data_IF_721416417944
#
_entry.id   IF_721416417944
#
_cell.length_a   1.000
_cell.length_b   1.000
_cell.length_c   1.000
_cell.angle_alpha   90.00
_cell.angle_beta   90.00
_cell.angle_gamma   90.00
#
_symmetry.space_group_name_H-M   'P 1'
#
loop_
_entity.id
_entity.type
_entity.pdbx_description
1 polymer ?
#
# COMPACT_ATOMS: atom_id res chain seq x y z
N UNK A 1 -27.87 78.10 0.72
CA UNK A 1 -27.70 77.40 -0.16
C UNK A 1 -26.28 76.73 -0.46
N UNK A 2 -26.88 75.33 0.38
CA UNK A 2 -25.75 74.33 -0.20
C UNK A 2 -26.20 73.25 0.05
N UNK A 3 -26.43 72.77 -1.78
CA UNK A 3 -26.75 71.19 -1.35
C UNK A 3 -26.18 71.01 -2.71
N UNK A 4 -24.89 70.20 -2.66
CA UNK A 4 -24.02 69.77 -3.73
C UNK A 4 -22.85 69.11 -2.94
N UNK A 5 -22.79 68.22 -2.35
CA UNK A 5 -21.83 66.81 -1.86
C UNK A 5 -22.69 65.29 -1.62
N UNK A 6 -22.66 64.76 -2.54
CA UNK A 6 -23.04 63.52 -2.38
C UNK A 6 -21.04 62.68 -2.52
N UNK A 7 -21.28 61.78 -2.05
CA UNK A 7 -19.71 61.20 -1.00
C UNK A 7 -19.79 59.93 -2.91
N UNK A 8 -18.81 60.09 -4.17
CA UNK A 8 -18.76 58.87 -4.80
C UNK A 8 -18.39 57.68 -4.42
N UNK A 9 -19.32 57.38 -4.46
CA UNK A 9 -19.54 55.67 -4.45
C UNK A 9 -18.50 55.01 -5.26
N UNK A 10 -17.31 54.28 -4.63
CA UNK A 10 -16.30 53.96 -5.13
C UNK A 10 -17.18 52.23 -6.09
N UNK A 11 -17.27 52.10 -7.20
CA UNK A 11 -17.62 51.09 -7.43
C UNK A 11 -16.45 50.39 -8.20
N UNK A 12 -16.60 48.93 -7.55
CA UNK A 12 -15.59 48.13 -7.90
C UNK A 12 -15.40 47.93 -9.22
N UNK A 13 -14.34 47.56 -9.65
CA UNK A 13 -14.16 47.13 -10.91
C UNK A 13 -14.82 45.87 -11.34
N UNK A 14 -15.60 46.20 -12.64
CA UNK A 14 -16.29 44.81 -12.70
C UNK A 14 -14.64 43.88 -13.81
N UNK A 15 -14.78 42.13 -13.07
CA UNK A 15 -14.02 41.94 -13.51
C UNK A 15 -14.48 41.10 -14.84
N UNK A 16 -12.98 41.47 -15.97
CA UNK A 16 -13.29 40.80 -16.94
C UNK A 16 -13.33 39.20 -16.88
N UNK A 17 -14.13 38.88 -17.84
CA UNK A 17 -14.14 37.77 -17.99
C UNK A 17 -12.79 36.37 -18.25
N UNK A 18 -11.41 37.16 -18.82
CA UNK A 18 -10.53 36.51 -18.87
C UNK A 18 -9.54 36.59 -17.43
N UNK A 19 -9.68 37.85 -16.41
CA UNK A 19 -9.70 37.85 -14.74
C UNK A 19 -10.00 36.84 -14.00
N UNK A 20 -11.26 35.99 -14.64
CA UNK A 20 -11.77 35.23 -13.46
C UNK A 20 -11.60 34.31 -13.80
N UNK A 21 -10.89 33.88 -15.17
CA UNK A 21 -10.65 32.64 -15.85
C UNK A 21 -8.75 32.23 -14.69
N UNK A 22 -8.16 33.17 -15.34
CA UNK A 22 -7.05 33.18 -14.59
C UNK A 22 -6.97 33.17 -13.18
N UNK A 23 -7.98 33.77 -12.56
CA UNK A 23 -8.33 33.70 -10.70
C UNK A 23 -8.31 32.01 -10.93
N UNK A 24 -9.69 31.53 -11.55
CA UNK A 24 -9.81 29.98 -11.38
C UNK A 24 -8.80 29.01 -12.11
N UNK A 25 -8.01 29.29 -12.42
CA UNK A 25 -6.68 28.51 -13.22
C UNK A 25 -5.66 28.55 -12.06
N UNK A 26 -5.03 29.88 -11.02
CA UNK A 26 -4.52 30.03 -9.97
C UNK A 26 -4.68 29.76 -9.13
N UNK A 27 -6.42 29.37 -8.73
CA UNK A 27 -6.93 28.35 -7.74
C UNK A 27 -6.78 26.67 -7.51
N UNK A 28 -6.72 26.82 -9.23
CA UNK A 28 -6.84 24.84 -9.40
C UNK A 28 -5.22 24.88 -8.80
N UNK A 29 -4.15 25.79 -9.37
CA UNK A 29 -3.02 25.12 -9.37
C UNK A 29 -2.46 25.39 -7.32
N UNK A 30 -2.68 25.80 -6.97
CA UNK A 30 -2.79 25.81 -5.67
C UNK A 30 -3.31 25.09 -5.06
N UNK A 31 -4.75 24.40 -5.59
CA UNK A 31 -5.18 23.24 -4.67
C UNK A 31 -4.43 22.23 -4.83
N UNK A 32 -3.90 22.23 -6.21
CA UNK A 32 -3.16 20.68 -6.51
C UNK A 32 -1.66 20.85 -5.55
N UNK A 33 -1.04 21.75 -5.24
CA UNK A 33 0.40 22.15 -4.27
C UNK A 33 -0.32 21.66 -2.90
N UNK A 34 -1.56 21.40 -2.39
CA UNK A 34 -2.03 21.26 -1.16
C UNK A 34 -2.28 20.15 -1.10
N UNK A 35 -3.13 19.21 -2.31
CA UNK A 35 -3.53 17.68 -2.49
C UNK A 35 -1.61 16.90 -2.25
N UNK A 36 -0.21 17.64 -3.51
CA UNK A 36 0.60 17.14 -3.30
C UNK A 36 1.37 16.90 -2.15
N UNK A 37 1.53 17.97 -1.25
CA UNK A 37 1.73 18.14 0.14
C UNK A 37 1.24 16.98 1.07
N UNK A 38 -0.26 17.14 1.03
CA UNK A 38 -1.26 16.79 1.68
C UNK A 38 -1.20 14.39 1.28
N UNK A 39 -1.42 14.84 0.17
CA UNK A 39 -1.24 13.10 -0.41
C UNK A 39 0.25 12.33 0.00
N UNK A 40 1.45 13.27 -0.15
CA UNK A 40 2.71 12.64 0.43
C UNK A 40 2.62 12.56 2.26
N UNK A 41 2.38 13.38 2.61
CA UNK A 41 2.21 13.46 4.25
C UNK A 41 1.49 12.17 4.31
N UNK A 42 0.09 11.90 4.00
CA UNK A 42 -0.62 10.66 4.29
C UNK A 42 0.40 9.44 4.33
N UNK A 43 0.81 9.67 3.42
CA UNK A 43 1.78 7.86 2.84
C UNK A 43 2.81 8.03 3.93
N UNK A 44 2.83 9.12 4.39
CA UNK A 44 4.83 8.91 5.29
C UNK A 44 3.87 8.80 6.48
N UNK A 45 3.32 9.54 7.06
CA UNK A 45 2.42 10.05 8.77
C UNK A 45 1.36 9.45 9.00
N UNK A 46 0.57 8.90 7.91
CA UNK A 46 -0.69 8.44 8.23
C UNK A 46 -1.86 9.31 8.44
N UNK A 47 -3.22 9.47 8.22
CA UNK A 47 -4.05 10.59 8.40
C UNK A 47 -4.36 11.29 9.86
N UNK A 48 -3.74 10.56 10.99
CA UNK A 48 -3.23 10.90 11.99
C UNK A 48 -2.37 11.69 12.36
N UNK A 49 -1.57 11.49 11.82
CA UNK A 49 0.51 12.69 11.93
C UNK A 49 0.03 13.55 10.72
N UNK A 50 -0.98 14.28 9.98
CA UNK A 50 -1.13 15.22 9.47
C UNK A 50 -1.46 16.28 9.94
N UNK A 51 -0.74 17.52 9.61
CA UNK A 51 -0.88 18.44 10.22
C UNK A 51 -1.34 19.58 9.54
N UNK A 52 -2.16 20.21 9.47
CA UNK A 52 -2.91 21.43 8.36
C UNK A 52 -1.84 22.53 8.51
N UNK A 53 -0.99 22.93 9.76
CA UNK A 53 -0.70 23.76 10.04
C UNK A 53 1.22 23.74 9.06
N UNK A 54 1.38 21.87 9.37
CA UNK A 54 2.67 22.15 8.55
C UNK A 54 2.74 22.29 7.21
N UNK A 55 1.68 21.66 6.50
CA UNK A 55 1.16 22.07 5.45
C UNK A 55 0.98 23.46 4.76
N UNK A 56 0.40 24.26 5.88
CA UNK A 56 0.58 25.25 5.57
C UNK A 56 2.06 26.33 5.68
N UNK A 57 3.05 25.71 6.22
CA UNK A 57 4.22 26.69 6.60
C UNK A 57 5.14 25.90 5.11
N UNK A 58 4.85 24.37 4.64
CA UNK A 58 5.77 23.88 3.69
C UNK A 58 5.14 24.76 2.58
N UNK A 59 4.33 25.04 2.34
CA UNK A 59 3.61 25.86 1.35
C UNK A 59 3.86 27.52 1.44
N UNK A 60 4.40 28.10 2.37
CA UNK A 60 4.52 29.44 2.38
C UNK A 60 3.01 29.96 2.87
N UNK A 61 2.00 29.85 2.73
CA UNK A 61 0.58 30.31 3.13
C UNK A 61 -0.12 30.31 4.27
N UNK A 62 -0.12 31.43 4.90
CA UNK A 62 -1.15 31.21 6.34
C UNK A 62 -2.15 30.19 6.17
N UNK A 63 -2.32 30.12 7.26
CA UNK A 63 -3.46 28.90 7.46
C UNK A 63 -5.20 29.39 6.99
N UNK A 64 -5.22 30.07 7.38
CA UNK A 64 -6.50 31.20 6.70
C UNK A 64 -6.50 31.00 5.25
N UNK A 65 -5.62 30.98 4.64
CA UNK A 65 -5.55 30.56 2.92
C UNK A 65 -5.75 29.24 2.62
N UNK A 66 -5.28 28.71 3.80
CA UNK A 66 -5.19 26.72 3.76
C UNK A 66 -7.06 26.48 3.65
N UNK A 67 -7.11 26.94 4.79
CA UNK A 67 -8.93 26.57 5.05
C UNK A 67 -9.71 27.35 3.55
N UNK A 68 -9.03 27.98 2.81
CA UNK A 68 -9.98 27.72 1.64
C UNK A 68 -9.75 26.74 0.27
N UNK A 69 -9.01 25.77 0.75
CA UNK A 69 -9.23 24.49 -0.08
C UNK A 69 -9.22 23.72 0.42
N UNK A 70 -9.20 23.31 2.07
CA UNK A 70 -9.54 22.48 2.80
C UNK A 70 -9.98 22.47 4.18
N UNK A 71 -11.31 22.30 4.21
CA UNK A 71 -12.50 23.06 6.02
C UNK A 71 -11.50 21.89 7.13
N UNK A 72 -10.95 20.59 6.89
CA UNK A 72 -10.11 20.37 8.23
C UNK A 72 -9.26 18.83 7.66
N UNK A 73 -9.32 18.56 8.81
CA UNK A 73 -7.81 17.10 8.29
C UNK A 73 -8.97 16.01 7.38
N UNK A 74 -9.89 15.87 7.95
CA UNK A 74 -10.78 14.96 7.06
C UNK A 74 -11.41 14.71 5.67
N UNK A 75 -11.26 15.85 5.06
CA UNK A 75 -11.75 16.74 4.13
C UNK A 75 -10.23 16.68 3.08
N UNK A 76 -9.16 17.18 3.44
CA UNK A 76 -8.03 17.17 3.04
C UNK A 76 -7.71 15.48 2.48
N UNK A 77 -7.80 14.34 3.60
CA UNK A 77 -7.87 12.72 3.28
C UNK A 77 -9.08 12.25 2.31
N UNK A 78 -10.01 12.92 2.40
CA UNK A 78 -10.87 12.76 1.34
C UNK A 78 -10.38 13.38 -0.02
N UNK A 79 -9.86 14.15 -0.20
CA UNK A 79 -9.60 15.34 -1.37
C UNK A 79 -8.03 14.32 -1.91
N UNK A 80 -7.63 14.13 -1.08
CA UNK A 80 -6.36 13.28 -1.32
C UNK A 80 -7.13 11.64 -2.19
N UNK A 81 -7.46 10.76 -1.49
CA UNK A 81 -7.96 9.91 -2.38
C UNK A 81 -8.85 10.01 -3.41
N UNK A 82 -9.67 10.89 -3.67
CA UNK A 82 -10.49 11.55 -4.59
C UNK A 82 -9.81 11.88 -5.66
N UNK A 83 -8.85 12.71 -5.44
CA UNK A 83 -7.58 12.98 -6.62
C UNK A 83 -7.22 11.71 -6.96
N UNK A 84 -6.65 10.73 -5.97
CA UNK A 84 -6.29 9.18 -6.21
C UNK A 84 -6.62 8.88 -7.51
N UNK A 85 -7.77 8.29 -6.94
CA UNK A 85 -8.74 7.91 -7.32
C UNK A 85 -9.48 8.26 -9.06
N UNK A 86 -9.10 10.05 -9.23
CA UNK A 86 -9.62 10.12 -10.34
C UNK A 86 -8.43 9.79 -11.43
N UNK A 87 -7.16 9.98 -10.27
CA UNK A 87 -5.85 9.74 -11.70
C UNK A 87 -5.80 8.49 -11.94
N UNK A 88 -5.79 7.77 -11.23
CA UNK A 88 -6.09 5.92 -11.85
C UNK A 88 -7.04 5.64 -12.29
N UNK A 89 -8.49 5.98 -12.92
CA UNK A 89 -9.50 6.29 -13.43
C UNK A 89 -9.04 6.60 -15.10
N UNK A 90 -8.53 7.88 -15.07
CA UNK A 90 -7.76 8.98 -16.42
C UNK A 90 -6.78 7.77 -16.74
N UNK A 91 -5.92 7.31 -15.97
CA UNK A 91 -4.84 6.61 -16.68
C UNK A 91 -5.18 5.25 -17.38
N UNK A 92 -6.29 4.30 -16.77
CA UNK A 92 -6.81 3.34 -17.28
C UNK A 92 -7.63 3.27 -18.34
N UNK A 93 -8.05 4.47 -18.37
CA UNK A 93 -9.15 5.01 -19.69
C UNK A 93 -7.76 5.30 -20.83
N UNK A 94 -6.75 5.82 -20.32
CA UNK A 94 -5.96 6.44 -21.71
C UNK A 94 -5.36 5.16 -22.14
N UNK A 95 -5.14 4.43 -21.24
CA UNK A 95 -4.09 3.15 -21.64
C UNK A 95 -5.01 2.30 -22.58
N UNK A 96 -6.31 1.91 -21.85
CA UNK A 96 -7.21 1.29 -22.65
C UNK A 96 -7.33 1.40 -23.88
N UNK A 97 -8.11 2.93 -24.02
CA UNK A 97 -8.38 3.42 -25.36
C UNK A 97 -7.17 3.61 -26.33
N UNK A 98 -5.83 3.26 -26.17
CA UNK A 98 -4.53 3.62 -26.84
C UNK A 98 -4.90 3.01 -28.00
N UNK A 99 -5.24 2.21 -28.27
CA UNK A 99 -5.06 0.66 -29.43
C UNK A 99 -4.00 -0.04 -29.62
N UNK A 100 -3.03 0.32 -28.13
CA UNK A 100 -1.91 -0.84 -28.13
C UNK A 100 -2.06 -2.23 -27.80
N UNK A 101 -1.32 -2.86 -28.03
CA UNK A 101 -1.13 -4.13 -27.29
C UNK A 101 -1.67 -4.23 -25.76
N UNK A 102 -2.20 -5.23 -25.69
CA UNK A 102 -1.80 -5.65 -23.89
C UNK A 102 -1.06 -5.44 -23.18
N UNK A 103 0.53 -6.25 -23.25
CA UNK A 103 1.41 -6.03 -22.93
C UNK A 103 1.66 -4.10 -22.87
N UNK A 104 1.75 -3.70 -23.87
CA UNK A 104 2.23 -1.96 -24.04
C UNK A 104 1.11 -0.87 -23.09
N UNK A 105 -0.28 -1.73 -23.43
CA UNK A 105 -1.04 -0.77 -22.05
C UNK A 105 -0.80 -0.89 -20.56
N UNK A 106 -0.29 -2.11 -20.08
CA UNK A 106 0.08 -2.59 -18.98
C UNK A 106 1.40 -1.93 -18.59
N UNK A 107 2.31 -1.60 -19.19
CA UNK A 107 4.11 -0.95 -18.89
C UNK A 107 3.72 0.24 -19.11
N UNK A 108 2.60 1.10 -19.76
CA UNK A 108 2.19 2.28 -19.93
C UNK A 108 1.53 2.67 -18.75
N UNK A 109 0.52 1.62 -18.22
CA UNK A 109 0.01 2.00 -16.80
C UNK A 109 1.08 2.26 -15.55
N UNK A 110 1.68 1.26 -15.73
CA UNK A 110 2.83 1.16 -14.78
C UNK A 110 3.60 2.28 -14.96
N UNK A 111 3.97 2.84 -15.67
CA UNK A 111 4.75 3.77 -16.15
C UNK A 111 4.05 5.26 -15.41
N UNK A 112 2.58 5.59 -15.73
CA UNK A 112 1.84 6.24 -15.99
C UNK A 112 1.86 6.48 -13.72
N UNK A 113 1.37 5.17 -13.70
CA UNK A 113 1.13 5.28 -12.49
C UNK A 113 2.39 5.42 -10.95
N UNK A 114 3.40 5.42 -11.67
CA UNK A 114 4.93 6.18 -11.11
C UNK A 114 5.98 6.92 -11.31
N UNK A 115 5.13 7.45 -12.48
CA UNK A 115 5.95 8.74 -12.69
C UNK A 115 6.33 9.74 -11.82
N UNK A 116 7.65 9.68 -11.95
CA UNK A 116 8.45 11.16 -11.15
C UNK A 116 8.00 12.69 -11.59
N UNK A 117 7.52 12.62 -12.98
CA UNK A 117 7.02 13.61 -13.11
C UNK A 117 5.61 14.11 -12.62
N UNK A 118 5.18 13.40 -12.13
CA UNK A 118 3.61 13.58 -11.15
C UNK A 118 3.94 13.57 -9.52
N UNK A 119 3.10 14.47 -9.43
CA UNK A 119 2.37 14.50 -7.79
C UNK A 119 2.70 12.88 -7.26
N UNK A 120 2.99 12.44 -6.16
CA UNK A 120 2.52 11.06 -5.66
C UNK A 120 1.24 11.19 -5.11
N UNK A 121 0.57 9.89 -5.31
CA UNK A 121 -1.06 9.71 -5.21
C UNK A 121 -0.78 9.69 -4.27
N UNK A 122 -2.47 9.74 -3.00
CA UNK A 122 -2.32 8.95 -2.01
C UNK A 122 -2.71 7.60 -1.74
N UNK A 123 -2.50 6.87 -0.83
CA UNK A 123 -2.47 5.32 -1.26
C UNK A 123 -3.63 4.65 0.07
N UNK A 124 -4.54 4.49 -0.19
CA UNK A 124 -5.66 4.05 0.43
C UNK A 124 -5.17 2.80 1.71
N UNK A 125 -4.61 3.69 2.51
CA UNK A 125 -3.89 3.01 3.84
C UNK A 125 -5.00 2.92 4.86
N UNK A 126 -5.48 4.40 5.06
CA UNK A 126 -6.57 4.44 6.30
C UNK A 126 -7.66 5.02 5.79
N UNK A 127 -8.53 4.31 5.07
CA UNK A 127 -9.81 4.45 4.25
C UNK A 127 -10.94 4.73 5.38
N UNK A 128 -10.76 4.21 6.94
CA UNK A 128 -11.86 4.18 7.89
C UNK A 128 -11.44 5.53 8.45
N UNK A 129 -10.70 6.68 8.40
CA UNK A 129 -10.48 8.14 8.82
C UNK A 129 -11.90 8.77 7.85
N UNK A 130 -12.24 7.96 6.93
CA UNK A 130 -13.27 8.77 5.96
C UNK A 130 -14.77 8.50 7.10
N UNK A 131 -15.40 9.22 6.84
CA UNK A 131 -16.91 8.80 6.67
C UNK A 131 -17.71 7.60 5.83
N UNK A 132 -18.49 7.36 6.81
CA UNK A 132 -18.99 6.03 6.54
C UNK A 132 -19.91 6.08 4.52
N UNK A 133 -20.05 7.03 4.04
CA UNK A 133 -20.64 7.34 2.91
C UNK A 133 -19.36 7.48 1.98
N UNK A 134 -18.03 8.02 2.17
CA UNK A 134 -16.64 8.44 1.67
C UNK A 134 -15.98 7.53 1.53
N UNK A 135 -16.15 6.22 2.57
CA UNK A 135 -15.48 5.13 2.64
C UNK A 135 -16.20 4.15 1.58
N UNK A 136 -17.07 3.71 1.60
CA UNK A 136 -18.01 3.10 0.45
C UNK A 136 -17.97 3.67 -0.82
N UNK A 137 -18.09 4.90 -1.21
CA UNK A 137 -17.70 5.32 -2.38
C UNK A 137 -16.04 5.03 -3.12
N UNK A 138 -15.33 5.57 -2.02
CA UNK A 138 -14.03 5.48 -2.35
C UNK A 138 -13.48 3.60 -2.56
N UNK A 139 -14.29 2.63 -1.95
CA UNK A 139 -13.77 1.59 -2.00
C UNK A 139 -14.49 1.03 -3.20
N UNK A 140 -15.75 1.55 -3.67
CA UNK A 140 -16.44 1.23 -4.96
C UNK A 140 -15.16 1.59 -6.38
N UNK A 141 -14.92 3.20 -6.15
CA UNK A 141 -14.29 3.61 -6.95
C UNK A 141 -12.93 2.43 -7.13
N UNK A 142 -12.60 2.23 -6.16
CA UNK A 142 -11.32 1.08 -6.34
C UNK A 142 -11.68 -0.49 -7.02
N UNK A 143 -12.82 -0.86 -6.33
CA UNK A 143 -13.58 -2.07 -7.27
C UNK A 143 -13.53 -1.67 -8.92
N UNK A 144 -14.16 -0.55 -9.59
CA UNK A 144 -14.27 -0.43 -10.54
C UNK A 144 -12.78 -0.17 -11.39
N UNK A 145 -11.57 0.08 -10.53
CA UNK A 145 -9.98 0.40 -11.30
C UNK A 145 -9.57 -0.75 -11.39
N UNK A 146 -10.27 -2.02 -10.65
CA UNK A 146 -9.88 -3.70 -10.66
C UNK A 146 -10.08 -4.15 -11.76
N UNK A 147 -11.31 -3.86 -11.80
CA UNK A 147 -12.55 -4.20 -12.99
C UNK A 147 -12.01 -3.62 -14.49
N UNK A 148 -11.56 -2.33 -14.33
CA UNK A 148 -11.18 -2.22 -15.91
C UNK A 148 -9.74 -2.33 -15.92
N UNK A 149 -8.23 -2.64 -15.26
CA UNK A 149 -7.67 -3.42 -15.17
C UNK A 149 -7.28 -5.18 -15.88
N UNK A 150 -8.95 -5.39 -15.15
CA UNK A 150 -8.72 -6.92 -15.47
C UNK A 150 -8.94 -7.25 -16.74
N UNK A 151 -10.03 -6.21 -17.35
CA UNK A 151 -10.67 -6.43 -18.61
C UNK A 151 -8.91 -6.66 -19.58
N UNK A 152 -7.68 -5.25 -19.07
CA UNK A 152 -7.01 -5.80 -20.22
C UNK A 152 -6.10 -6.71 -20.10
N UNK A 153 -6.34 -7.36 -19.31
CA UNK A 153 -6.00 -8.87 -18.74
C UNK A 153 -6.72 -10.11 -19.44
N UNK A 154 -7.83 -9.64 -19.72
CA UNK A 154 -8.82 -11.00 -20.60
C UNK A 154 -8.80 -10.43 -21.61
N UNK A 155 -8.56 -9.52 -22.26
CA UNK A 155 -7.75 -9.33 -23.64
C UNK A 155 -6.96 -10.05 -24.06
N UNK A 156 -5.76 -9.48 -23.14
CA UNK A 156 -4.45 -10.52 -23.56
C UNK A 156 -4.39 -11.89 -23.65
N UNK A 157 -5.50 -12.35 -22.61
CA UNK A 157 -5.73 -14.18 -22.85
C UNK A 157 -6.18 -14.49 -24.18
N UNK A 158 -6.91 -13.88 -24.19
CA UNK A 158 -8.14 -14.44 -25.91
C UNK A 158 -7.08 -13.89 -26.53
N UNK A 159 -6.40 -13.03 -26.91
CA UNK A 159 -5.59 -13.05 -27.85
C UNK A 159 -4.27 -13.86 -27.60
N UNK A 160 -3.79 -14.53 -26.83
CA UNK A 160 -3.19 -15.71 -26.46
C UNK A 160 -1.58 -15.36 -26.33
N UNK A 161 -1.51 -13.79 -25.80
CA UNK A 161 0.04 -13.11 -25.61
C UNK A 161 -0.11 -13.15 -23.86
N UNK A 162 -1.23 -13.39 -23.21
CA UNK A 162 -1.01 -13.82 -21.89
C UNK A 162 -1.38 -15.05 -21.12
N UNK A 163 -0.70 -15.98 -20.28
CA UNK A 163 -0.39 -17.50 -20.05
C UNK A 163 -2.19 -17.54 -19.23
N UNK A 164 -2.63 -18.37 -19.37
CA UNK A 164 -4.04 -18.60 -18.07
C UNK A 164 -3.62 -18.61 -16.67
N UNK A 165 -4.61 -17.51 -16.18
CA UNK A 165 -3.84 -17.36 -14.57
C UNK A 165 -5.32 -16.16 -14.11
N UNK A 166 -5.84 -16.51 -12.97
CA UNK A 166 -6.64 -15.64 -12.55
C UNK A 166 -6.03 -14.48 -12.79
N UNK A 167 -7.50 -13.60 -13.45
CA UNK A 167 -6.87 -11.42 -14.13
C UNK A 167 -7.51 -10.97 -12.63
N UNK A 168 -8.26 -11.21 -11.94
CA UNK A 168 -8.55 -10.87 -10.27
C UNK A 168 -6.88 -10.91 -9.37
N UNK A 169 -6.43 -11.85 -9.30
CA UNK A 169 -5.36 -11.85 -8.45
C UNK A 169 -4.12 -11.09 -8.73
N UNK A 170 -3.89 -11.54 -10.41
CA UNK A 170 -2.71 -11.40 -10.87
C UNK A 170 -3.08 -9.17 -10.81
N UNK A 171 -4.54 -8.51 -11.06
CA UNK A 171 -4.57 -6.98 -10.76
C UNK A 171 -4.36 -6.54 -9.13
N UNK A 172 -4.74 -7.43 -8.63
CA UNK A 172 -4.70 -7.38 -7.06
C UNK A 172 -2.80 -7.14 -6.65
N UNK A 173 -2.21 -8.19 -7.31
CA UNK A 173 -0.80 -7.81 -7.14
C UNK A 173 0.03 -6.97 -7.70
N UNK A 174 -0.80 -6.77 -8.76
CA UNK A 174 -0.20 -4.98 -9.49
C UNK A 174 -0.25 -4.08 -8.97
N UNK A 175 -1.36 -3.72 -8.54
CA UNK A 175 -2.13 -2.50 -7.67
C UNK A 175 -1.58 -2.75 -6.09
N UNK A 176 -0.91 -3.72 -5.38
CA UNK A 176 -0.49 -4.04 -4.49
C UNK A 176 1.13 -3.80 -4.46
N UNK A 177 1.58 -4.34 -5.44
CA UNK A 177 3.42 -3.34 -6.24
C UNK A 177 3.29 -2.27 -6.32
N UNK A 178 2.16 -1.75 -6.90
CA UNK A 178 2.50 -0.06 -7.02
C UNK A 178 2.18 0.73 -6.06
N UNK A 179 1.19 0.47 -5.12
CA UNK A 179 1.23 1.27 -4.06
C UNK A 179 2.04 0.93 -2.62
N UNK A 180 2.74 0.24 -2.73
CA UNK A 180 3.83 -0.27 -1.59
C UNK A 180 5.07 0.63 -2.08
N UNK A 181 5.51 0.41 -3.76
CA UNK A 181 6.52 1.05 -4.09
C UNK A 181 5.99 3.01 -3.69
N UNK A 182 5.36 3.71 -3.59
CA UNK A 182 4.71 4.77 -3.07
C UNK A 182 5.27 4.84 -2.00
N UNK A 183 4.34 4.06 -0.96
CA UNK A 183 5.15 4.23 0.66
C UNK A 183 6.33 3.90 0.43
N UNK A 184 7.05 2.51 0.09
CA UNK A 184 8.51 2.36 0.64
C UNK A 184 9.79 3.36 0.35
N UNK A 185 9.50 4.22 -1.28
CA UNK A 185 10.08 4.86 -1.54
C UNK A 185 10.34 6.33 -0.23
N UNK A 186 8.91 6.65 -0.42
CA UNK A 186 8.86 7.81 0.18
C UNK A 186 9.57 7.86 1.93
N UNK A 187 9.29 6.67 2.34
CA UNK A 187 9.99 6.18 3.69
C UNK A 187 11.48 6.06 3.94
N UNK A 188 11.91 6.51 2.78
CA UNK A 188 13.98 6.47 2.38
C UNK A 188 14.21 7.73 2.88
N UNK A 189 13.25 8.30 2.71
CA UNK A 189 13.71 9.77 3.13
C UNK A 189 14.70 10.42 2.46
N UNK A 190 15.11 10.06 1.06
CA UNK A 190 16.09 10.37 0.35
C UNK A 190 15.77 12.17 0.09
N UNK A 191 16.91 12.25 -0.67
CA UNK A 191 16.91 13.48 -1.74
C UNK A 191 15.62 13.32 -3.21
N UNK A 192 14.96 14.15 -3.72
CA UNK A 192 14.19 14.26 -4.72
C UNK A 192 14.57 13.44 -5.74
N UNK A 193 16.05 14.08 -6.19
CA UNK A 193 16.78 12.98 -7.00
C UNK A 193 16.42 11.46 -6.79
N UNK A 194 17.19 11.21 -6.18
CA UNK A 194 17.46 9.83 -5.66
C UNK A 194 16.18 9.30 -5.21
N UNK A 195 15.13 9.44 -4.92
CA UNK A 195 14.10 9.21 -4.72
C UNK A 195 13.22 9.01 -6.22
N UNK A 196 13.30 9.96 -7.38
CA UNK A 196 12.75 9.86 -8.66
C UNK A 196 13.51 8.50 -9.26
N UNK A 197 14.98 8.36 -9.16
CA UNK A 197 16.01 7.45 -10.03
C UNK A 197 14.87 6.23 -9.25
N UNK A 198 15.31 6.01 -8.07
CA UNK A 198 14.24 4.69 -7.60
C UNK A 198 12.83 4.41 -8.18
N UNK A 199 12.09 5.54 -8.58
CA UNK A 199 10.58 5.28 -8.55
C UNK A 199 10.92 4.94 -10.39
N UNK A 200 11.78 5.10 -11.28
CA UNK A 200 12.08 4.27 -12.27
C UNK A 200 12.31 3.14 -12.18
N UNK A 201 13.51 2.81 -11.67
CA UNK A 201 13.79 1.68 -11.26
C UNK A 201 12.79 0.86 -10.43
N UNK A 202 11.80 1.50 -9.78
CA UNK A 202 10.59 0.59 -9.28
C UNK A 202 9.69 0.07 -10.68
N UNK A 203 9.62 0.87 -11.57
CA UNK A 203 8.84 0.96 -12.77
C UNK A 203 9.29 -0.31 -13.63
N UNK A 204 10.10 0.05 -13.89
CA UNK A 204 11.35 -1.24 -14.27
C UNK A 204 10.97 -2.85 -13.59
N UNK A 205 11.44 -2.83 -12.26
CA UNK A 205 11.03 -3.92 -11.67
C UNK A 205 9.74 -4.74 -11.50
N UNK A 206 8.53 -4.00 -11.58
CA UNK A 206 7.42 -4.26 -11.73
C UNK A 206 7.19 -4.70 -12.50
N UNK A 207 7.34 -3.69 -13.92
CA UNK A 207 7.24 -4.45 -15.75
C UNK A 207 8.19 -5.87 -15.86
N UNK A 208 9.10 -5.81 -15.65
CA UNK A 208 9.68 -7.00 -15.82
C UNK A 208 8.74 -8.53 -15.36
N UNK A 209 9.13 -8.28 -13.28
CA UNK A 209 8.53 -9.04 -12.88
C UNK A 209 6.83 -9.69 -13.25
N UNK A 210 5.84 -8.12 -13.63
CA UNK A 210 4.51 -8.67 -13.83
C UNK A 210 4.16 -9.24 -15.11
N UNK A 211 5.27 -8.69 -16.23
CA UNK A 211 4.94 -8.85 -17.06
C UNK A 211 5.62 -10.67 -17.85
N UNK A 212 7.31 -10.88 -17.32
CA UNK A 212 7.99 -11.88 -18.10
C UNK A 212 8.37 -12.57 -16.80
N UNK A 213 8.22 -12.02 -15.31
CA UNK A 213 8.27 -13.17 -13.81
C UNK A 213 10.18 -12.81 -13.84
N UNK A 214 10.08 -13.16 -12.69
CA UNK A 214 11.72 -13.35 -12.00
C UNK A 214 13.03 -14.53 -12.68
N UNK A 215 12.29 -15.79 -12.62
CA UNK A 215 13.15 -16.76 -13.14
C UNK A 215 13.76 -16.63 -14.78
N UNK A 216 15.07 -16.99 -14.82
CA UNK A 216 15.39 -16.82 -15.97
C UNK A 216 15.11 -18.20 -16.95
N UNK A 217 14.74 -19.44 -16.12
CA UNK A 217 14.15 -20.67 -16.90
C UNK A 217 13.05 -20.63 -16.13
N UNK A 218 11.50 -21.34 -16.86
CA UNK A 218 10.38 -21.91 -16.70
C UNK A 218 10.66 -22.87 -15.34
N UNK A 219 10.13 -22.10 -14.18
CA UNK A 219 10.01 -23.13 -12.95
C UNK A 219 8.82 -24.10 -12.55
N UNK A 220 8.69 -24.94 -13.85
CA UNK A 220 7.08 -25.19 -13.43
C UNK A 220 6.77 -26.04 -12.29
N UNK A 221 7.92 -26.36 -11.72
CA UNK A 221 7.70 -27.30 -10.58
C UNK A 221 7.84 -26.73 -9.25
N UNK A 222 8.10 -25.50 -9.04
CA UNK A 222 7.81 -24.67 -7.49
C UNK A 222 6.95 -25.23 -6.85
N UNK A 223 7.20 -26.31 -5.61
CA UNK A 223 6.11 -26.53 -4.96
C UNK A 223 6.98 -26.00 -3.45
N UNK A 224 5.96 -25.69 -2.71
CA UNK A 224 6.34 -25.10 -1.47
C UNK A 224 5.33 -26.09 -0.45
N UNK A 225 5.78 -26.72 0.43
CA UNK A 225 5.28 -27.74 1.06
C UNK A 225 4.73 -27.33 2.61
N UNK A 226 5.64 -26.20 3.09
CA UNK A 226 5.29 -25.37 4.03
C UNK A 226 4.40 -24.98 4.52
N UNK A 227 3.61 -24.74 5.59
CA UNK A 227 2.63 -24.19 6.15
C UNK A 227 2.68 -23.23 6.78
N UNK A 228 2.41 -21.92 6.96
CA UNK A 228 2.20 -20.52 7.45
C UNK A 228 1.67 -21.21 9.17
N UNK A 229 0.52 -21.81 8.82
CA UNK A 229 -0.46 -22.23 10.29
C UNK A 229 0.33 -22.97 10.80
N UNK A 230 1.23 -24.30 10.80
CA UNK A 230 1.70 -25.14 10.97
C UNK A 230 3.03 -24.54 11.89
N UNK A 231 3.25 -23.96 11.26
CA UNK A 231 5.06 -22.59 11.76
C UNK A 231 4.54 -22.18 13.06
N UNK A 232 3.27 -21.53 13.22
CA UNK A 232 3.26 -20.74 14.07
C UNK A 232 1.90 -20.90 14.95
N UNK A 233 1.52 -22.31 14.65
CA UNK A 233 0.61 -22.92 16.09
C UNK A 233 1.51 -22.37 17.47
N UNK A 234 0.72 -22.25 18.70
CA UNK A 234 1.00 -22.72 19.55
C UNK A 234 0.28 -22.95 20.66
N UNK A 235 0.79 -24.15 21.17
CA UNK A 235 -0.07 -24.88 22.75
C UNK A 235 0.23 -23.81 23.99
N UNK A 236 -1.06 -23.44 24.20
CA UNK A 236 -1.38 -23.05 25.97
C UNK A 236 -2.27 -24.00 26.51
N UNK A 237 -2.19 -24.16 27.81
CA UNK A 237 -2.90 -25.07 28.77
C UNK A 237 -3.82 -23.60 29.24
N UNK A 238 -4.97 -23.68 28.79
CA UNK A 238 -5.58 -22.58 28.70
C UNK A 238 -5.79 -23.23 30.77
N UNK A 239 -5.85 -24.37 31.05
CA UNK A 239 -6.17 -24.43 32.46
C UNK A 239 -4.83 -23.32 33.37
N UNK A 240 -4.06 -23.38 32.82
CA UNK A 240 -2.81 -22.12 33.87
C UNK A 240 -3.33 -21.10 32.90
N UNK A 241 -3.20 -19.98 34.70
CA UNK A 241 -3.93 -18.68 34.67
C UNK A 241 -2.66 -18.05 33.40
N UNK A 242 -1.74 -18.34 33.84
CA UNK A 242 -0.25 -17.49 32.61
C UNK A 242 -0.48 -17.90 31.45
N UNK A 243 -1.00 -19.04 30.83
CA UNK A 243 -1.30 -19.59 29.51
C UNK A 243 -2.36 -18.70 29.23
N UNK A 244 -3.82 -18.63 30.04
CA UNK A 244 -4.45 -17.90 29.71
C UNK A 244 -4.38 -16.05 29.38
N UNK A 245 -3.77 -16.16 30.02
CA UNK A 245 -3.31 -14.65 30.12
C UNK A 245 -2.73 -14.15 28.84
N UNK A 246 -1.46 -15.29 28.74
CA UNK A 246 -0.63 -15.18 27.24
C UNK A 246 -1.66 -15.37 26.29
N UNK A 247 -2.67 -16.46 25.97
CA UNK A 247 -3.81 -16.53 25.24
C UNK A 247 -4.39 -15.47 24.56
N UNK A 248 -4.93 -14.75 25.94
CA UNK A 248 -5.80 -13.40 25.29
C UNK A 248 -4.76 -12.40 24.93
N UNK A 249 -3.79 -11.96 25.25
CA UNK A 249 -3.07 -11.11 25.00
C UNK A 249 -3.01 -11.10 23.28
N UNK A 250 -2.42 -12.07 23.32
CA UNK A 250 -2.56 -13.15 21.75
C UNK A 250 -3.21 -12.70 20.88
N UNK A 251 -4.58 -13.08 21.23
CA UNK A 251 -5.76 -12.98 20.79
C UNK A 251 -6.27 -11.59 20.26
N UNK A 252 -5.61 -10.49 21.17
CA UNK A 252 -6.19 -8.96 20.80
C UNK A 252 -5.30 -8.39 20.03
N UNK A 253 -3.59 -8.91 20.15
CA UNK A 253 -2.35 -8.53 19.03
C UNK A 253 -3.17 -9.47 17.57
N UNK A 254 -3.51 -10.31 17.61
CA UNK A 254 -3.81 -10.72 16.03
C UNK A 254 -5.01 -9.97 15.96
N UNK A 255 -6.41 -10.04 16.75
CA UNK A 255 -7.57 -9.14 15.99
C UNK A 255 -7.16 -7.56 15.41
N UNK A 256 -6.16 -7.06 16.52
CA UNK A 256 -5.70 -5.65 16.24
C UNK A 256 -5.05 -5.66 15.07
N UNK A 257 -3.78 -6.62 14.69
CA UNK A 257 -3.49 -6.35 12.84
C UNK A 257 -4.24 -7.03 12.11
N UNK A 258 -5.24 -7.78 12.29
CA UNK A 258 -6.25 -7.86 10.98
C UNK A 258 -6.57 -6.80 11.16
N UNK A 259 -7.39 -5.73 11.63
CA UNK A 259 -8.56 -4.84 11.83
C UNK A 259 -7.14 -3.37 11.22
N UNK A 260 -5.84 -3.40 11.80
CA UNK A 260 -5.47 -2.85 11.25
C UNK A 260 -4.34 -2.71 9.72
N UNK A 261 -4.23 -4.00 9.16
CA UNK A 261 -4.01 -4.35 8.26
C UNK A 261 -5.35 -4.12 6.98
N UNK A 262 -6.63 -4.04 7.78
CA UNK A 262 -7.83 -3.83 6.67
C UNK A 262 -7.88 -2.35 6.62
N UNK A 263 -7.78 -1.57 7.69
CA UNK A 263 -8.98 -0.56 7.87
C UNK A 263 -7.43 1.00 8.03
N UNK A 264 -6.50 0.11 8.21
CA UNK A 264 -5.70 1.46 8.69
C UNK A 264 -5.33 1.52 10.31
N UNK A 265 -3.97 2.08 11.03
CA UNK A 265 -3.53 2.59 12.13
C UNK A 265 -4.31 3.38 13.08
N UNK A 266 -4.88 4.41 11.85
CA UNK A 266 -5.67 5.76 12.71
C UNK A 266 -7.19 5.59 12.61
N UNK A 267 -7.86 4.60 11.84
CA UNK A 267 -9.32 4.00 11.46
C UNK A 267 -9.61 3.35 12.62
N UNK A 268 -8.96 2.41 13.48
CA UNK A 268 -9.32 1.19 14.23
C UNK A 268 -9.27 1.97 15.91
N UNK A 269 -10.30 1.99 16.31
CA UNK A 269 -10.07 1.99 17.68
C UNK A 269 -10.08 0.51 18.60
N UNK A 270 -9.86 0.93 19.83
CA UNK A 270 -9.48 -0.05 20.98
C UNK A 270 -10.96 -1.05 21.64
N UNK A 271 -11.91 -0.14 21.29
CA UNK A 271 -13.15 -1.05 21.49
C UNK A 271 -13.68 -1.79 20.60
N UNK A 272 -13.44 -1.77 18.71
CA UNK A 272 -13.37 -2.32 17.76
C UNK A 272 -12.78 -3.61 18.21
N UNK A 273 -11.16 -3.67 18.65
CA UNK A 273 -10.40 -4.49 18.69
C UNK A 273 -11.03 -5.25 19.56
N UNK A 274 -11.62 -4.49 20.98
CA UNK A 274 -11.79 -5.91 22.06
C UNK A 274 -13.14 -6.47 21.50
N UNK A 275 -14.31 -6.36 20.68
CA UNK A 275 -15.59 -6.50 20.10
C UNK A 275 -15.30 -8.14 19.32
N UNK A 276 -14.15 -7.56 18.74
CA UNK A 276 -13.52 -8.70 17.45
C UNK A 276 -12.96 -9.77 18.41
N UNK A 277 -12.63 -9.64 19.44
CA UNK A 277 -12.61 -10.65 20.57
C UNK A 277 -13.44 -11.19 21.57
N UNK A 278 -14.79 -10.77 21.47
CA UNK A 278 -16.13 -10.88 22.16
C UNK A 278 -15.46 -10.80 23.98
N UNK A 279 -14.54 -9.07 23.74
CA UNK A 279 -14.63 -8.78 24.93
C UNK A 279 -14.39 -7.20 25.42
N UNK A 280 -14.42 -6.68 26.49
CA UNK A 280 -14.68 -5.48 26.89
C UNK A 280 -13.44 -4.41 26.57
N UNK A 281 -13.66 -3.30 26.65
CA UNK A 281 -12.52 -2.32 26.63
C UNK A 281 -11.98 -2.33 27.90
N UNK A 282 -11.89 -2.90 28.80
CA UNK A 282 -10.92 -2.70 30.39
C UNK A 282 -10.21 -3.83 30.00
N UNK A 283 -10.41 -4.85 29.26
CA UNK A 283 -9.29 -6.15 29.32
C UNK A 283 -8.37 -5.87 28.16
N UNK A 284 -8.54 -4.91 27.11
CA UNK A 284 -7.28 -4.44 26.02
C UNK A 284 -6.44 -3.53 26.73
N UNK A 285 -6.84 -2.84 28.28
CA UNK A 285 -6.37 -1.61 29.43
C UNK A 285 -5.58 -2.82 30.64
N UNK A 286 -6.16 -3.72 30.55
CA UNK A 286 -5.57 -4.95 31.29
C UNK A 286 -4.30 -5.17 30.87
N UNK A 287 -4.45 -5.17 29.69
CA UNK A 287 -2.57 -5.68 28.73
C UNK A 287 -1.67 -5.04 28.35
N UNK A 288 -2.49 -3.76 27.75
CA UNK A 288 -2.04 -2.56 27.35
C UNK A 288 -1.83 -1.42 27.71
N UNK A 289 -0.76 -0.75 28.00
CA UNK A 289 -1.36 0.89 28.87
C UNK A 289 -1.93 1.47 28.24
N UNK A 290 -2.09 1.53 26.43
CA UNK A 290 -2.57 2.39 25.23
C UNK A 290 -2.62 1.82 23.95
N UNK A 291 -3.15 2.42 23.12
CA UNK A 291 -3.43 1.88 21.88
C UNK A 291 -2.03 2.01 20.96
N UNK A 292 -0.94 2.93 21.56
CA UNK A 292 -0.04 2.83 21.03
C UNK A 292 1.24 1.84 20.90
N UNK A 293 1.20 1.15 22.50
CA UNK A 293 2.05 -0.10 22.65
C UNK A 293 1.75 -1.34 22.55
N UNK A 294 -0.07 -1.11 21.95
CA UNK A 294 -0.67 -2.54 21.13
C UNK A 294 0.04 -2.45 19.59
N UNK A 295 0.06 -1.72 19.07
CA UNK A 295 0.59 -0.80 17.90
C UNK A 295 2.11 -1.72 17.86
N UNK A 296 2.91 -1.18 18.65
CA UNK A 296 3.92 -1.75 18.71
C UNK A 296 4.50 -3.46 18.84
N UNK A 297 3.26 -3.87 19.64
CA UNK A 297 3.16 -5.28 20.05
C UNK A 297 2.78 -5.85 18.76
N UNK A 298 2.18 -5.32 18.06
CA UNK A 298 1.79 -5.65 16.82
C UNK A 298 2.80 -5.99 15.67
N UNK A 299 3.87 -4.93 15.73
CA UNK A 299 5.34 -4.80 14.65
C UNK A 299 5.61 -5.90 15.15
N UNK A 300 6.07 -5.75 16.54
CA UNK A 300 7.13 -6.80 17.42
C UNK A 300 6.60 -8.47 16.83
N UNK A 301 5.19 -8.65 16.92
CA UNK A 301 5.07 -9.97 16.39
C UNK A 301 4.90 -10.41 14.83
N UNK A 302 5.13 -9.06 14.03
CA UNK A 302 5.32 -9.01 12.79
C UNK A 302 6.91 -9.33 12.12
N UNK A 303 7.27 -8.65 12.77
CA UNK A 303 9.13 -9.00 12.99
C UNK A 303 9.32 -10.34 13.06
N UNK A 304 8.65 -10.63 14.14
CA UNK A 304 9.24 -12.09 14.53
C UNK A 304 8.68 -13.57 13.38
N UNK A 305 7.94 -13.30 13.19
CA UNK A 305 7.08 -13.77 11.53
C UNK A 305 7.97 -13.84 10.65
N UNK A 306 8.15 -12.54 10.07
CA UNK A 306 9.42 -12.20 9.24
C UNK A 306 10.51 -12.72 9.38
N UNK A 307 11.25 -12.48 10.47
CA UNK A 307 12.32 -13.11 10.42
C UNK A 307 12.56 -15.10 10.31
N UNK A 308 11.26 -15.57 11.14
CA UNK A 308 10.86 -16.89 11.33
C UNK A 308 11.05 -17.47 10.00
N UNK A 309 10.36 -16.67 9.25
CA UNK A 309 9.60 -17.22 7.73
C UNK A 309 11.56 -17.35 7.03
N UNK A 310 12.13 -16.19 7.07
CA UNK A 310 13.55 -16.32 6.47
C UNK A 310 14.48 -17.64 7.24
N UNK A 311 14.75 -17.72 8.10
CA UNK A 311 14.83 -18.47 9.12
C UNK A 311 14.46 -20.24 8.61
N UNK A 312 13.27 -20.61 8.32
CA UNK A 312 12.80 -21.56 7.96
C UNK A 312 12.83 -21.91 6.82
N UNK A 313 12.85 -20.80 5.81
CA UNK A 313 13.62 -20.98 4.47
C UNK A 313 15.37 -21.40 3.79
N UNK A 314 15.97 -20.83 5.16
CA UNK A 314 17.44 -20.95 4.98
C UNK A 314 17.75 -22.30 6.09
N UNK A 315 16.90 -22.75 7.07
CA UNK A 315 17.01 -24.09 7.09
C UNK A 315 16.79 -25.19 6.26
N UNK A 316 16.18 -25.02 5.69
CA UNK A 316 15.40 -26.20 4.77
C UNK A 316 16.87 -26.15 3.81
N UNK A 317 17.61 -25.01 3.24
CA UNK A 317 18.70 -25.38 2.04
C UNK A 317 18.15 -25.21 0.75
N UNK A 318 18.70 -25.44 -0.44
CA UNK A 318 18.61 -25.29 -1.52
C UNK A 318 19.26 -23.88 -2.18
N UNK A 319 19.19 -23.76 -3.35
CA UNK A 319 19.65 -22.87 -3.84
C UNK A 319 19.33 -21.05 -3.75
N UNK A 320 19.71 -19.90 -3.55
CA UNK A 320 19.27 -18.76 -3.05
C UNK A 320 17.86 -18.33 -4.03
N UNK A 321 17.14 -18.86 -5.04
CA UNK A 321 16.32 -18.51 -5.91
C UNK A 321 15.18 -19.45 -5.25
N UNK A 322 15.42 -21.07 -4.71
CA UNK A 322 14.32 -21.19 -4.16
C UNK A 322 14.00 -20.70 -2.69
N UNK A 323 15.19 -20.51 -2.12
CA UNK A 323 14.74 -20.24 -0.65
C UNK A 323 13.82 -17.95 -0.76
N UNK A 324 13.80 -17.00 -1.13
CA UNK A 324 13.69 -16.64 -2.10
C UNK A 324 12.06 -16.44 -2.17
N UNK A 325 12.11 -17.74 -3.24
CA UNK A 325 10.20 -18.14 -3.75
C UNK A 325 9.69 -18.88 -2.24
N UNK A 326 10.19 -19.68 -1.62
CA UNK A 326 9.71 -19.95 0.09
C UNK A 326 9.36 -18.80 0.90
N UNK A 327 10.81 -17.92 1.17
CA UNK A 327 9.87 -16.60 1.83
C UNK A 327 9.05 -15.92 1.26
N UNK A 328 8.94 -15.93 -0.20
CA UNK A 328 7.35 -15.04 -0.84
C UNK A 328 6.46 -15.73 -0.65
N UNK A 329 6.48 -17.37 -0.77
CA UNK A 329 4.85 -17.72 -0.63
C UNK A 329 4.68 -17.52 0.91
N UNK A 330 5.60 -18.36 1.76
CA UNK A 330 5.18 -18.31 3.19
C UNK A 330 4.81 -16.61 3.27
N UNK A 331 5.03 -15.72 3.32
CA UNK A 331 4.68 -14.16 3.34
C UNK A 331 3.17 -14.21 2.53
N UNK A 332 2.88 -14.62 1.89
CA UNK A 332 1.40 -14.69 1.06
C UNK A 332 0.86 -15.11 1.80
N UNK A 333 0.79 -16.98 2.32
CA UNK A 333 0.15 -17.74 3.12
C UNK A 333 -0.01 -16.55 4.35
N UNK A 334 0.74 -16.15 5.29
CA UNK A 334 0.64 -14.94 6.66
C UNK A 334 -0.32 -14.28 6.11
N UNK A 335 0.17 -13.54 5.09
CA UNK A 335 -0.97 -12.34 4.46
C UNK A 335 -2.52 -12.83 4.17
N UNK A 336 -2.44 -14.27 4.16
CA UNK A 336 -4.07 -14.62 3.43
C UNK A 336 -4.65 -15.26 4.73
N UNK A 337 -3.55 -15.59 5.91
CA UNK A 337 -4.22 -15.99 6.83
C UNK A 337 -5.11 -15.62 7.75
N UNK A 338 -6.30 -16.01 8.76
CA UNK A 338 -6.96 -15.63 9.68
C UNK A 338 -6.33 -14.63 10.80
N UNK A 339 -4.74 -15.12 10.92
CA UNK A 339 -4.26 -13.96 12.14
C UNK A 339 -2.64 -13.52 11.35
N UNK A 340 -3.01 -12.83 10.38
CA UNK A 340 -1.73 -12.23 9.27
C UNK A 340 -1.43 -11.22 10.23
N UNK A 341 0.41 -11.46 10.28
CA UNK A 341 1.15 -10.23 11.05
C UNK A 341 0.87 -9.22 10.11
N UNK A 342 0.94 -7.73 11.32
CA UNK A 342 0.59 -6.91 10.82
C UNK A 342 1.99 -6.54 9.57
N UNK A 343 1.45 -5.65 8.54
CA UNK A 343 2.26 -5.22 7.34
C UNK A 343 2.63 -3.87 7.50
N UNK A 344 3.85 -3.14 7.34
CA UNK A 344 4.13 -2.14 7.26
C UNK A 344 3.24 -1.07 6.42
N UNK A 345 2.94 0.15 7.19
CA UNK A 345 1.90 1.17 6.45
C UNK A 345 2.56 2.46 6.94
N UNK A 346 1.30 3.36 6.14
CA UNK A 346 1.53 4.78 7.20
C UNK A 346 1.81 4.88 8.65
N UNK A 347 2.66 5.79 9.12
CA UNK A 347 2.44 6.19 10.74
C UNK A 347 3.70 4.98 11.21
N UNK A 348 4.20 4.34 10.37
CA UNK A 348 5.43 3.63 10.89
C UNK A 348 6.60 4.33 10.85
N UNK A 349 6.77 5.45 10.60
CA UNK A 349 7.68 6.79 10.72
C UNK A 349 7.53 7.36 12.25
N UNK A 350 6.19 7.09 12.88
CA UNK A 350 6.41 7.58 14.47
C UNK A 350 6.51 6.57 15.50
N UNK A 351 6.61 5.60 14.92
CA UNK A 351 7.19 4.78 15.86
C UNK A 351 8.82 4.68 16.21
N UNK A 352 9.56 4.18 17.23
CA UNK A 352 10.33 4.03 17.21
C UNK A 352 11.54 3.87 15.84
N UNK A 353 12.93 4.54 15.74
CA UNK A 353 14.12 3.64 14.41
C UNK A 353 14.10 2.59 14.10
N UNK A 354 14.35 2.14 15.39
CA UNK A 354 14.61 0.44 15.47
C UNK A 354 13.70 -0.34 14.25
N UNK A 355 12.17 -0.17 14.22
CA UNK A 355 11.11 -1.24 13.41
C UNK A 355 11.75 -0.69 12.08
N UNK A 356 11.88 0.50 11.68
CA UNK A 356 12.50 0.86 10.38
C UNK A 356 14.01 0.32 10.00
N UNK A 357 14.56 0.07 10.70
CA UNK A 357 16.00 -0.28 10.77
C UNK A 357 15.45 -2.24 11.01
N UNK A 358 14.54 -2.12 11.34
CA UNK A 358 14.33 -4.29 11.21
C UNK A 358 14.30 -4.63 10.07
N UNK A 359 13.13 -3.48 9.41
CA UNK A 359 12.63 -3.72 7.77
C UNK A 359 13.59 -3.19 6.56
N UNK A 360 14.60 -2.44 6.79
CA UNK A 360 15.48 -2.32 6.28
C UNK A 360 16.64 -3.22 6.00
N UNK A 361 16.54 -4.05 7.39
CA UNK A 361 18.01 -5.01 7.54
C UNK A 361 17.50 -6.41 6.79
N UNK A 362 15.57 -6.71 6.92
CA UNK A 362 14.89 -7.75 6.49
C UNK A 362 15.12 -7.31 5.05
N UNK A 363 15.38 -6.13 4.35
CA UNK A 363 15.33 -6.17 3.00
C UNK A 363 16.18 -6.06 2.27
N UNK A 364 17.80 -5.58 2.86
CA UNK A 364 18.73 -5.74 2.80
C UNK A 364 19.34 -7.58 2.20
N UNK A 365 19.36 -8.50 3.42
CA UNK A 365 18.94 -9.65 3.85
C UNK A 365 18.89 -10.20 2.58
N UNK A 366 17.08 -10.11 2.05
CA UNK A 366 16.38 -10.74 0.86
C UNK A 366 17.37 -10.20 -0.42
N UNK A 367 17.90 -8.96 -0.43
CA UNK A 367 18.73 -8.15 -1.82
C UNK A 367 19.99 -9.28 -1.73
N UNK A 368 20.64 -9.57 -0.76
CA UNK A 368 21.93 -10.65 -0.53
C UNK A 368 21.46 -11.67 -1.43
N UNK A 369 20.68 -11.96 -1.19
CA UNK A 369 19.69 -13.70 -1.59
C UNK A 369 19.67 -13.53 -3.29
N UNK A 370 18.81 -11.94 -3.52
CA UNK A 370 18.74 -11.98 -5.24
C UNK A 370 20.16 -11.81 -5.66
N UNK A 371 21.14 -11.31 -5.44
CA UNK A 371 22.41 -10.96 -6.12
C UNK A 371 22.80 -12.00 -6.16
N UNK A 372 23.26 -13.33 -5.14
CA UNK A 372 23.67 -14.62 -5.48
C UNK A 372 22.86 -15.14 -6.55
N UNK A 373 21.13 -15.03 -6.27
CA UNK A 373 20.62 -15.87 -7.89
C UNK A 373 20.65 -15.50 -8.76
N UNK A 374 21.21 -14.03 -8.69
CA UNK A 374 22.01 -13.25 -10.04
C UNK A 374 22.74 -13.92 -10.60
N UNK A 375 23.92 -14.07 -9.86
CA UNK A 375 24.76 -14.51 -10.00
C UNK A 375 25.09 -15.95 -10.75
N UNK A 376 24.24 -16.45 -9.88
CA UNK A 376 23.90 -18.25 -10.44
C UNK A 376 22.96 -18.54 -11.75
N UNK A 377 22.86 -16.84 -12.51
CA UNK A 377 22.22 -17.12 -13.58
C UNK A 377 20.37 -17.87 -13.63
N UNK A 378 20.11 -17.57 -12.27
CA UNK A 378 18.96 -18.09 -11.72
C UNK A 378 17.62 -17.13 -12.17
N UNK A 379 17.42 -15.62 -12.08
CA UNK A 379 17.09 -14.86 -11.97
C UNK A 379 17.40 -13.94 -13.71
N UNK A 380 15.97 -13.42 -13.95
CA UNK A 380 16.90 -12.52 -15.12
C UNK A 380 17.14 -10.98 -15.26
N UNK A 381 16.76 -10.73 -14.16
CA UNK A 381 17.42 -9.42 -13.41
C UNK A 381 17.36 -9.28 -11.73
N UNK A 382 19.03 -8.83 -11.58
CA UNK A 382 18.90 -8.87 -9.82
C UNK A 382 18.72 -7.31 -9.16
N UNK A 383 17.92 -6.50 -9.87
CA UNK A 383 17.89 -4.87 -9.55
C UNK A 383 17.61 -5.20 -8.51
N UNK A 384 18.18 -4.28 -7.26
CA UNK A 384 17.60 -4.12 -5.68
C UNK A 384 15.78 -4.08 -5.14
N UNK A 385 15.49 -2.99 -6.17
CA UNK A 385 13.75 -2.57 -6.25
C UNK A 385 13.12 -3.84 -6.35
N UNK A 386 13.43 -5.08 -7.01
CA UNK A 386 12.66 -6.76 -6.95
C UNK A 386 12.50 -6.69 -5.95
N UNK A 387 13.37 -6.66 -4.68
CA UNK A 387 12.64 -7.23 -3.65
C UNK A 387 11.75 -6.28 -2.72
N UNK A 388 11.58 -5.17 -2.84
CA UNK A 388 10.77 -4.19 -2.51
C UNK A 388 9.56 -4.10 -3.27
N UNK A 389 9.66 -4.04 -4.37
CA UNK A 389 7.83 -4.24 -5.45
C UNK A 389 7.33 -5.80 -5.36
N UNK A 390 8.05 -6.70 -4.80
CA UNK A 390 7.62 -7.76 -4.74
C UNK A 390 6.84 -8.23 -3.29
N UNK A 391 7.17 -7.17 -2.52
CA UNK A 391 6.79 -7.51 -1.21
C UNK A 391 5.51 -6.77 -0.83
N UNK A 392 5.13 -5.96 -2.05
CA UNK A 392 3.61 -4.89 -2.30
C UNK A 392 2.62 -5.92 -2.54
N UNK A 393 3.11 -6.73 -3.17
CA UNK A 393 2.06 -8.15 -3.71
C UNK A 393 1.60 -8.92 -3.00
N UNK A 394 2.31 -9.33 -1.42
CA UNK A 394 1.89 -9.75 -0.57
C UNK A 394 1.18 -9.34 0.84
N UNK A 395 1.52 -7.60 0.91
CA UNK A 395 1.52 -6.86 1.81
C UNK A 395 -0.24 -6.00 1.68
N UNK A 396 -0.71 -6.12 0.38
CA UNK A 396 -2.78 -5.57 0.51
C UNK A 396 -2.84 -6.65 0.04
N UNK A 397 -2.97 -8.13 0.60
CA UNK A 397 -3.84 -9.21 0.43
C UNK A 397 -4.78 -8.85 1.81
N UNK A 398 -4.56 -8.69 2.70
CA UNK A 398 -6.11 -8.28 3.60
C UNK A 398 -6.42 -6.92 3.23
N UNK A 399 -6.19 -6.11 2.20
CA UNK A 399 -6.95 -4.98 1.68
C UNK A 399 -7.79 -5.32 1.16
N UNK A 400 -7.76 -6.27 0.29
CA UNK A 400 -8.81 -6.62 -1.11
C UNK A 400 -9.14 -8.18 -0.36
N UNK A 401 -8.57 -9.14 0.02
CA UNK A 401 -9.44 -10.18 0.78
C UNK A 401 -10.54 -10.08 1.48
N UNK A 402 -10.83 -9.60 2.10
CA UNK A 402 -12.23 -9.27 3.21
C UNK A 402 -12.76 -10.03 3.35
N UNK A 403 -14.38 -10.17 3.06
CA UNK A 403 -15.23 -11.77 3.42
C UNK A 403 -15.13 -12.35 2.02
N UNK A 404 -14.36 -12.44 1.24
CA UNK A 404 -13.99 -13.20 -0.27
C UNK A 404 -13.74 -14.57 0.35
N UNK A 405 -14.48 -15.44 0.56
CA UNK A 405 -14.31 -16.82 1.11
C UNK A 405 -14.24 -17.47 0.15
N UNK A 406 -13.89 -17.61 -0.86
CA UNK A 406 -13.24 -18.94 -1.61
C UNK A 406 -12.06 -19.29 -1.68
N UNK A 407 -11.17 -18.81 -1.58
CA UNK A 407 -9.30 -19.40 -1.91
C UNK A 407 -9.03 -19.56 -0.60
N UNK A 408 -8.10 -20.84 -0.43
CA UNK A 408 -7.41 -20.78 0.49
C UNK A 408 -6.06 -20.24 0.83
N UNK A 409 -5.71 -19.59 1.84
CA UNK A 409 -4.31 -18.84 2.21
C UNK A 409 -3.23 -19.40 1.07
N UNK A 410 -3.20 -21.16 1.16
CA UNK A 410 -2.35 -21.80 0.25
C UNK A 410 -2.33 -21.55 -1.41
N UNK A 411 -3.53 -21.51 -1.91
CA UNK A 411 -4.29 -21.41 -3.20
C UNK A 411 -4.12 -19.86 -2.97
N UNK A 412 -3.78 -18.76 -2.81
CA UNK A 412 -3.66 -17.67 -2.80
C UNK A 412 -2.10 -17.29 -3.27
N UNK A 413 -1.66 -18.25 -2.24
CA UNK A 413 0.18 -17.97 -2.17
C UNK A 413 0.78 -18.43 -3.47
N UNK A 414 0.38 -19.93 -3.85
CA UNK A 414 0.60 -20.31 -5.08
C UNK A 414 0.62 -19.69 -6.15
N UNK A 415 -0.53 -19.30 -6.38
CA UNK A 415 -0.90 -18.32 -7.45
C UNK A 415 -0.34 -17.40 -7.86
N UNK A 416 0.38 -16.47 -6.61
CA UNK A 416 0.78 -14.90 -6.54
C UNK A 416 2.27 -15.54 -6.55
N UNK A 417 2.94 -16.66 -6.08
CA UNK A 417 3.84 -17.47 -6.42
C UNK A 417 4.25 -17.51 -7.94
N UNK A 418 3.68 -18.45 -8.41
CA UNK A 418 3.31 -18.54 -9.97
C UNK A 418 3.86 -17.10 -10.79
N UNK A 419 3.01 -16.44 -10.48
CA UNK A 419 2.73 -14.89 -11.42
C UNK A 419 4.35 -14.57 -11.17
N UNK A 420 4.84 -14.42 -9.89
CA UNK A 420 6.12 -14.03 -9.54
C UNK A 420 7.52 -14.80 -10.23
N UNK A 421 7.24 -16.04 -10.54
CA UNK A 421 8.26 -17.08 -11.26
C UNK A 421 8.23 -16.70 -12.81
N UNK A 422 6.92 -16.40 -13.15
CA UNK A 422 6.37 -16.83 -14.72
C UNK A 422 6.65 -15.15 -15.30
N UNK A 423 5.52 -14.31 -14.74
CA UNK A 423 4.96 -13.49 -14.75
C UNK A 423 3.53 -13.63 -15.11
N UNK A 424 3.18 -13.07 -15.74
CA UNK A 424 1.83 -13.08 -16.93
C UNK A 424 1.62 -13.35 -18.41
N UNK A 425 2.99 -13.31 -18.96
CA UNK A 425 3.28 -13.21 -20.88
C UNK A 425 3.34 -14.87 -21.03
N UNK A 426 2.53 -15.23 -22.54
CA UNK A 426 2.81 -16.86 -22.62
C UNK A 426 4.00 -17.33 -23.40
#
# INVERSE_FOLDING_TARGET
MDWYRRPMVQVKPIRTPAAAGASQVRRSAKREKVLDVGGRLLNNQGAAGISLAEIAEQLGMSRNALYYYVKDRADLVRQCYDRASDTVEADLYTVSSSGRSAPDQIKEFIRLSLSPDRAQLAVLADIDTLDEAGRIEILARHERQIDAFKKILISGQKEGVFRPLDPELASYALFGMMNWSRLWIGWLNEHESAANDRRLEAVRAIQDIFLDGLCSRPHPDFACDLDYAQLTHQHYNVFEKSDANRLRQQQLIEAASLLFNRRGLDGVSTDAIAEAVGASKGVVYHHFKDKAELIQQCHERAFQHYEMIIEVAEKRGGDPLQNMLIVFHLNCQAQASASPPLILQPGLMRLPTQYLDRARQISLKMTKSLVQAGNAGLVRTHAPEIVNVSAGAFFWIQKWRGDRAGMSARSIADQMTQLMISGIRS
#
